data_IF_974566291727
#
_entry.id   IF_974566291727
#
_cell.length_a   1.000
_cell.length_b   1.000
_cell.length_c   1.000
_cell.angle_alpha   90.00
_cell.angle_beta   90.00
_cell.angle_gamma   90.00
#
_symmetry.space_group_name_H-M   'P 1'
#
loop_
_entity.id
_entity.type
_entity.pdbx_description
1 polymer ?
#
# COMPACT_ATOMS: atom_id res chain seq x y z
N UNK A 1 35.63 -30.84 -43.04
CA UNK A 1 36.01 -29.87 -41.91
C UNK A 1 34.81 -28.77 -41.84
N UNK A 2 34.63 -29.19 -40.51
CA UNK A 2 33.98 -28.08 -38.95
C UNK A 2 33.34 -28.82 -37.91
N UNK A 3 34.07 -28.54 -37.30
CA UNK A 3 33.62 -29.11 -35.59
C UNK A 3 32.81 -27.82 -35.14
N UNK A 4 31.76 -28.94 -34.12
CA UNK A 4 31.42 -27.93 -33.33
C UNK A 4 30.67 -29.20 -32.24
N UNK A 5 31.46 -29.47 -31.15
CA UNK A 5 30.36 -29.74 -30.00
C UNK A 5 30.18 -28.94 -29.17
N UNK A 6 29.10 -28.94 -28.32
CA UNK A 6 28.83 -28.06 -27.19
C UNK A 6 27.06 -28.37 -26.69
N UNK A 7 27.18 -29.43 -25.93
CA UNK A 7 26.73 -29.12 -24.70
C UNK A 7 25.87 -28.27 -23.88
N UNK A 8 24.61 -28.70 -23.89
CA UNK A 8 23.84 -28.04 -23.05
C UNK A 8 22.83 -29.49 -23.04
N UNK A 9 22.93 -29.87 -21.78
CA UNK A 9 21.84 -30.96 -21.00
C UNK A 9 20.53 -29.87 -20.53
N UNK A 10 19.52 -30.04 -20.43
CA UNK A 10 18.27 -29.78 -19.63
C UNK A 10 17.36 -31.18 -19.61
N UNK A 11 17.41 -31.24 -18.41
CA UNK A 11 16.78 -32.02 -17.28
C UNK A 11 15.46 -32.19 -18.21
N UNK A 12 14.48 -33.42 -18.13
CA UNK A 12 13.79 -33.73 -17.79
C UNK A 12 12.92 -32.98 -16.89
N UNK A 13 11.79 -31.94 -16.66
CA UNK A 13 11.54 -31.98 -15.34
C UNK A 13 9.87 -31.90 -15.72
N UNK A 14 8.75 -33.06 -15.26
CA UNK A 14 7.97 -33.34 -15.43
C UNK A 14 7.03 -32.54 -13.88
N UNK A 15 6.05 -32.28 -13.79
CA UNK A 15 5.31 -31.34 -13.17
C UNK A 15 5.25 -29.63 -12.95
N UNK A 16 4.19 -28.80 -13.41
CA UNK A 16 3.09 -29.34 -13.00
C UNK A 16 2.54 -28.31 -13.85
N UNK A 17 1.34 -28.67 -15.02
CA UNK A 17 0.47 -28.06 -15.60
C UNK A 17 -0.69 -27.44 -14.30
N UNK A 18 -0.53 -26.04 -13.65
CA UNK A 18 -1.66 -25.21 -13.46
C UNK A 18 -2.31 -24.85 -14.32
N UNK A 19 -3.72 -25.63 -14.79
CA UNK A 19 -4.58 -25.29 -15.00
C UNK A 19 -5.53 -23.69 -14.61
N UNK A 20 -5.28 -22.82 -15.09
CA UNK A 20 -5.96 -21.89 -15.31
C UNK A 20 -7.57 -21.70 -15.54
N UNK A 21 -8.17 -22.00 -13.96
CA UNK A 21 -9.80 -21.91 -14.74
C UNK A 21 -10.45 -20.43 -14.73
N UNK A 22 -10.63 -20.05 -16.12
CA UNK A 22 -11.35 -19.25 -16.54
C UNK A 22 -12.34 -18.82 -15.65
N UNK A 23 -12.62 -17.74 -14.56
CA UNK A 23 -13.69 -17.00 -13.99
C UNK A 23 -14.83 -16.26 -15.10
N UNK A 24 -15.50 -17.03 -15.83
CA UNK A 24 -17.20 -16.22 -16.07
C UNK A 24 -18.14 -15.97 -14.75
N UNK A 25 -17.99 -14.60 -14.74
CA UNK A 25 -18.58 -13.88 -13.33
C UNK A 25 -19.22 -12.95 -13.77
N UNK A 26 -20.65 -13.04 -14.91
CA UNK A 26 -21.34 -11.98 -14.86
C UNK A 26 -22.31 -11.83 -13.19
N UNK A 27 -22.07 -10.74 -12.82
CA UNK A 27 -22.69 -9.86 -12.05
C UNK A 27 -21.95 -9.01 -10.91
N UNK A 28 -22.00 -7.77 -11.31
CA UNK A 28 -22.10 -6.38 -10.44
C UNK A 28 -20.76 -6.66 -9.38
N UNK A 29 -19.48 -7.03 -9.65
CA UNK A 29 -18.28 -6.75 -8.43
C UNK A 29 -18.31 -5.50 -8.80
N UNK A 30 -18.71 -4.95 -8.15
CA UNK A 30 -18.33 -3.45 -7.13
C UNK A 30 -16.91 -4.00 -7.03
N UNK A 31 -16.23 -3.24 -7.48
CA UNK A 31 -14.67 -3.30 -7.58
C UNK A 31 -14.33 -2.73 -6.13
N UNK A 32 -14.05 -4.01 -5.54
CA UNK A 32 -13.69 -3.87 -4.11
C UNK A 32 -12.45 -3.45 -4.10
N UNK A 33 -12.24 -1.95 -4.03
CA UNK A 33 -11.10 -1.04 -4.38
C UNK A 33 -10.50 -2.14 -3.01
N UNK A 34 -9.34 -2.41 -3.43
CA UNK A 34 -8.09 -3.23 -2.48
C UNK A 34 -7.63 -2.01 -1.68
N UNK A 35 -7.94 -1.95 -0.64
CA UNK A 35 -7.79 -0.73 0.08
C UNK A 35 -6.09 -0.74 0.43
N UNK A 36 -5.51 0.17 -0.16
CA UNK A 36 -3.91 0.29 0.59
C UNK A 36 -3.03 0.07 1.90
N UNK A 37 -2.62 -1.65 1.59
CA UNK A 37 -2.29 -2.05 3.11
C UNK A 37 -1.74 -1.56 3.74
N UNK A 38 -2.42 -0.51 4.61
CA UNK A 38 -2.00 -0.23 5.62
C UNK A 38 -2.77 0.15 7.14
N UNK A 39 -1.96 -0.40 7.76
CA UNK A 39 -2.99 -0.89 9.39
C UNK A 39 -3.59 0.41 9.66
N UNK A 40 -4.62 0.55 10.65
CA UNK A 40 -5.00 1.53 11.50
C UNK A 40 -4.14 2.58 11.96
N UNK A 41 -3.43 1.47 12.89
CA UNK A 41 -1.78 2.32 13.25
C UNK A 41 -1.21 2.75 13.19
N UNK A 42 -0.67 2.52 11.18
CA UNK A 42 0.20 3.34 10.09
C UNK A 42 -1.03 4.50 9.97
N UNK A 43 -1.98 4.40 9.87
CA UNK A 43 -3.22 5.62 9.41
C UNK A 43 -3.48 6.04 10.69
N UNK A 44 -3.21 6.10 11.56
CA UNK A 44 -3.16 7.14 12.99
C UNK A 44 -2.18 7.64 12.92
N UNK A 45 -0.96 7.52 13.06
CA UNK A 45 0.08 8.27 12.96
C UNK A 45 0.56 9.07 11.77
N UNK A 46 -0.37 8.64 10.77
CA UNK A 46 -0.09 9.72 9.40
C UNK A 46 -1.18 10.92 9.73
N UNK A 47 -2.43 10.65 9.89
CA UNK A 47 -3.33 11.50 9.96
C UNK A 47 -2.40 12.29 11.57
N UNK A 48 -2.06 12.04 12.20
CA UNK A 48 -2.27 12.83 13.58
C UNK A 48 -0.92 13.96 13.16
N UNK A 49 0.43 13.07 12.89
CA UNK A 49 1.66 13.95 12.44
C UNK A 49 0.80 14.86 11.08
N UNK A 50 -0.14 14.79 10.51
CA UNK A 50 -0.49 15.31 9.22
C UNK A 50 -1.81 16.44 9.74
N UNK A 51 -2.14 16.27 11.30
CA UNK A 51 -2.88 17.49 11.76
C UNK A 51 -2.41 18.56 12.89
N UNK A 52 -0.81 17.75 12.92
CA UNK A 52 -0.09 18.62 14.10
C UNK A 52 0.81 19.18 13.33
N UNK A 53 1.41 19.03 11.86
CA UNK A 53 2.08 19.83 11.25
C UNK A 53 1.53 21.34 11.05
N UNK A 54 1.59 22.58 10.91
CA UNK A 54 1.13 23.56 10.15
C UNK A 54 1.56 23.56 8.77
N UNK A 55 -0.01 23.70 8.39
CA UNK A 55 -0.12 23.78 7.18
C UNK A 55 0.60 25.21 6.07
N UNK A 56 1.80 25.20 6.11
CA UNK A 56 2.51 26.17 5.81
C UNK A 56 3.05 25.84 4.22
N UNK A 57 1.72 25.47 3.59
CA UNK A 57 1.73 25.34 2.23
C UNK A 57 3.15 23.86 1.73
N UNK A 58 4.06 23.65 2.90
CA UNK A 58 5.23 22.46 2.64
C UNK A 58 4.69 20.90 2.92
N UNK A 59 3.48 20.88 1.85
CA UNK A 59 3.10 18.96 1.85
C UNK A 59 4.24 18.25 1.99
N UNK A 60 5.22 18.38 1.09
CA UNK A 60 6.37 17.53 0.96
C UNK A 60 7.14 17.31 1.80
N UNK A 61 7.37 18.56 2.63
CA UNK A 61 7.99 18.01 4.05
C UNK A 61 7.08 17.57 5.13
N UNK A 62 5.93 17.60 5.01
CA UNK A 62 5.15 16.91 6.52
C UNK A 62 5.26 15.64 6.02
N UNK A 63 4.93 15.01 4.37
CA UNK A 63 4.82 13.87 4.19
C UNK A 63 6.47 13.04 4.03
N UNK A 64 7.40 13.77 4.29
CA UNK A 64 8.83 13.29 4.68
C UNK A 64 8.62 13.06 5.96
N UNK A 65 8.07 13.82 6.86
CA UNK A 65 8.24 13.52 8.63
C UNK A 65 7.20 11.97 8.77
N UNK A 66 6.01 11.99 8.05
CA UNK A 66 5.13 10.74 7.67
C UNK A 66 5.85 9.47 7.78
N UNK A 67 6.56 9.22 6.74
CA UNK A 67 7.71 8.50 6.30
C UNK A 67 8.57 8.19 7.01
N UNK A 68 9.41 8.91 7.98
CA UNK A 68 10.32 8.87 8.33
C UNK A 68 9.47 8.27 10.67
N UNK A 69 8.81 8.58 10.60
CA UNK A 69 7.70 8.25 11.65
C UNK A 69 7.11 6.57 11.52
N UNK A 70 7.07 6.36 10.46
CA UNK A 70 5.80 5.45 9.95
C UNK A 70 7.40 4.12 9.72
N UNK A 71 8.37 4.84 9.36
CA UNK A 71 9.74 3.70 9.00
C UNK A 71 10.22 3.53 11.21
N UNK A 72 10.27 4.32 11.62
CA UNK A 72 10.72 4.47 12.87
C UNK A 72 9.99 3.51 14.21
N UNK A 73 8.33 3.63 13.55
CA UNK A 73 7.81 3.19 15.23
C UNK A 73 6.85 2.17 14.45
N UNK A 74 6.85 1.50 13.11
CA UNK A 74 5.79 0.28 13.06
C UNK A 74 7.19 -0.41 11.68
N UNK A 75 7.91 -0.03 11.49
CA UNK A 75 9.16 -0.72 10.61
C UNK A 75 8.86 -0.39 8.88
N UNK A 76 7.53 0.54 9.05
CA UNK A 76 7.38 0.17 7.21
C UNK A 76 7.91 1.24 6.60
N UNK A 77 8.33 1.05 5.50
CA UNK A 77 8.90 1.83 4.50
C UNK A 77 7.25 2.27 3.38
N UNK A 78 7.39 3.70 3.72
CA UNK A 78 6.39 4.04 2.25
C UNK A 78 7.21 5.22 1.61
N UNK A 79 6.60 5.10 0.50
CA UNK A 79 6.39 6.22 -0.29
C UNK A 79 5.76 7.54 -0.43
N UNK A 80 6.47 8.64 -0.49
CA UNK A 80 5.29 10.12 -0.63
C UNK A 80 4.17 9.67 -1.24
N UNK A 81 4.48 9.46 -2.45
CA UNK A 81 3.46 9.28 -2.97
C UNK A 81 1.89 8.34 -2.56
N UNK A 82 1.96 7.13 -2.09
CA UNK A 82 1.52 6.13 -1.69
C UNK A 82 0.37 7.08 -0.09
N UNK A 83 1.80 7.44 0.55
CA UNK A 83 0.99 8.82 1.55
C UNK A 83 0.10 9.55 1.14
N UNK A 84 0.53 10.32 -0.13
CA UNK A 84 -0.67 11.25 -0.51
C UNK A 84 -1.48 10.50 -1.37
N UNK A 85 -1.64 9.69 -2.19
CA UNK A 85 -2.45 8.78 -2.47
C UNK A 85 -3.61 8.17 -1.52
N UNK A 86 -3.33 7.48 -0.06
CA UNK A 86 -3.82 6.79 1.06
C UNK A 86 -4.64 8.16 1.37
N UNK A 87 -3.74 9.60 1.92
CA UNK A 87 -4.67 10.64 2.34
C UNK A 87 -5.54 11.19 1.33
N UNK A 88 -5.62 11.05 0.10
CA UNK A 88 -7.24 11.29 -0.61
C UNK A 88 -8.22 10.79 -0.31
N UNK A 89 -7.34 9.23 -0.33
CA UNK A 89 -8.32 8.49 -0.44
C UNK A 89 -9.26 8.20 0.98
N UNK A 90 -8.98 8.51 1.91
CA UNK A 90 -9.29 8.09 3.34
C UNK A 90 -10.23 9.81 3.33
N UNK A 91 -9.89 10.65 2.89
CA UNK A 91 -10.50 11.72 3.10
C UNK A 91 -11.64 11.29 1.76
N UNK A 92 -11.99 10.98 1.08
CA UNK A 92 -12.73 10.99 -0.42
C UNK A 92 -13.65 10.16 -0.29
N UNK A 93 -13.05 8.75 0.13
CA UNK A 93 -13.80 7.24 -0.11
C UNK A 93 -13.89 6.45 0.96
N UNK A 94 -13.01 6.69 1.82
CA UNK A 94 -13.14 5.79 3.28
C UNK A 94 -13.23 7.00 4.42
N UNK A 95 -14.79 7.68 4.38
CA UNK A 95 -15.40 8.65 5.61
C UNK A 95 -15.47 8.45 6.96
N UNK A 96 -15.44 6.76 7.04
CA UNK A 96 -16.01 5.96 8.48
C UNK A 96 -14.48 5.93 9.00
N UNK A 97 -13.69 4.88 8.42
CA UNK A 97 -12.10 4.95 8.86
C UNK A 97 -11.43 6.44 9.24
N UNK A 98 -11.48 7.47 8.23
CA UNK A 98 -11.27 8.87 8.86
C UNK A 98 -12.39 9.56 9.95
N UNK A 99 -13.36 9.25 10.05
CA UNK A 99 -14.09 9.22 11.39
C UNK A 99 -13.61 8.71 12.57
N UNK A 100 -13.52 7.57 12.33
CA UNK A 100 -13.03 6.54 13.53
C UNK A 100 -11.60 7.07 14.04
N UNK A 101 -10.96 7.14 12.98
CA UNK A 101 -9.35 7.52 13.61
C UNK A 101 -9.36 8.97 14.16
N UNK A 102 -9.82 10.36 13.57
CA UNK A 102 -10.59 11.65 13.96
C UNK A 102 -10.59 11.17 15.44
N UNK A 103 -11.66 10.40 15.93
CA UNK A 103 -12.25 10.37 17.27
C UNK A 103 -11.51 9.66 18.10
N UNK A 104 -10.57 8.80 17.63
CA UNK A 104 -9.28 8.34 19.04
C UNK A 104 -8.30 9.30 18.98
N UNK A 105 -7.93 10.25 17.70
CA UNK A 105 -7.02 11.43 18.08
C UNK A 105 -7.40 12.65 18.99
N UNK A 106 -9.21 12.90 18.84
CA UNK A 106 -9.73 14.02 20.19
C UNK A 106 -9.49 13.07 21.34
N UNK A 107 -9.67 11.88 21.66
CA UNK A 107 -9.85 11.12 23.16
C UNK A 107 -7.99 11.08 23.76
N UNK A 108 -7.26 11.50 22.75
CA UNK A 108 -6.18 10.93 23.14
C UNK A 108 -5.17 12.63 23.75
N UNK A 109 -5.78 13.71 23.30
CA UNK A 109 -5.68 14.83 23.68
C UNK A 109 -5.63 15.40 25.04
#
# INVERSE_FOLDING_TARGET
>A
MAETQQVRANYTNEEEEEESPEPEMSRSRRRQFKASNMSFGEMLEMVDILKRADYDGKKAKIMAKVVKSLQKNFGVRRSKDQLRKRWSDLKLREHEQYRRIRRVLQKSK
#
